data_IF_969424081259
#
_entry.id   IF_969424081259
#
_cell.length_a   1.000
_cell.length_b   1.000
_cell.length_c   1.000
_cell.angle_alpha   90.00
_cell.angle_beta   90.00
_cell.angle_gamma   90.00
#
_symmetry.space_group_name_H-M   'P 1'
#
loop_
_entity.id
_entity.type
_entity.pdbx_description
1 polymer ?
#
# COMPACT_ATOMS: atom_id res chain seq x y z
N UNK A 1 -30.87 -22.90 -6.04
CA UNK A 1 -29.69 -21.73 -5.73
C UNK A 1 -28.45 -21.92 -6.30
N UNK A 2 -27.89 -20.95 -7.29
CA UNK A 2 -27.30 -20.66 -8.51
C UNK A 2 -26.04 -20.57 -7.76
N UNK A 3 -25.02 -21.34 -7.60
CA UNK A 3 -23.72 -20.97 -7.10
C UNK A 3 -23.09 -19.74 -7.08
N UNK A 4 -22.62 -19.36 -6.62
CA UNK A 4 -22.34 -17.49 -6.20
C UNK A 4 -21.29 -17.31 -7.15
N UNK A 5 -21.11 -17.10 -8.38
CA UNK A 5 -19.64 -16.76 -9.11
C UNK A 5 -18.49 -16.16 -8.61
N UNK A 6 -17.52 -16.63 -8.24
CA UNK A 6 -16.36 -16.09 -7.74
C UNK A 6 -15.84 -14.97 -8.41
N UNK A 7 -15.28 -14.16 -7.85
CA UNK A 7 -14.91 -12.78 -8.64
C UNK A 7 -13.43 -12.69 -8.43
N UNK A 8 -12.25 -13.29 -9.34
CA UNK A 8 -11.16 -12.84 -9.24
C UNK A 8 -10.98 -11.70 -9.61
N UNK A 9 -9.19 -11.00 -8.97
CA UNK A 9 -8.63 -10.29 -10.00
C UNK A 9 -7.06 -11.08 -9.53
N UNK A 10 -6.54 -11.06 -10.97
CA UNK A 10 -5.56 -11.43 -11.40
C UNK A 10 -4.18 -10.17 -11.51
N UNK A 11 -3.18 -10.15 -10.98
CA UNK A 11 -2.18 -9.32 -11.14
C UNK A 11 -0.58 -10.27 -12.13
N UNK A 12 -0.35 -9.69 -13.00
CA UNK A 12 1.37 -10.32 -13.76
C UNK A 12 2.02 -9.10 -14.52
N UNK A 13 3.47 -9.66 -14.21
CA UNK A 13 4.61 -8.84 -14.67
C UNK A 13 5.43 -10.09 -15.11
N UNK A 14 5.91 -9.70 -16.38
CA UNK A 14 6.83 -10.78 -17.28
C UNK A 14 7.90 -9.91 -18.46
N UNK A 15 8.53 -10.64 -18.74
CA UNK A 15 9.02 -9.61 -20.19
C UNK A 15 8.20 -9.82 -21.26
N UNK A 16 7.97 -8.87 -21.94
CA UNK A 16 6.78 -7.91 -23.16
C UNK A 16 7.75 -9.17 -23.99
N UNK A 17 6.38 -9.73 -24.66
CA UNK A 17 5.98 -10.71 -25.81
C UNK A 17 4.79 -10.76 -26.73
N UNK A 18 5.03 -11.34 -28.11
CA UNK A 18 3.80 -11.38 -28.47
C UNK A 18 2.79 -12.93 -27.76
N UNK A 19 1.52 -12.55 -27.70
CA UNK A 19 0.84 -13.56 -27.72
C UNK A 19 0.32 -13.61 -25.71
N UNK A 20 1.22 -12.74 -24.91
CA UNK A 20 0.53 -12.81 -23.49
C UNK A 20 -0.44 -12.73 -23.23
N UNK A 21 -1.81 -12.00 -23.88
CA UNK A 21 -2.45 -11.34 -23.97
C UNK A 21 -3.52 -12.62 -24.20
N UNK A 22 -3.37 -13.01 -25.37
CA UNK A 22 -4.07 -14.36 -25.79
C UNK A 22 -3.82 -15.47 -25.11
N UNK A 23 -2.84 -15.78 -24.48
CA UNK A 23 -2.65 -16.66 -23.19
C UNK A 23 -3.52 -16.75 -22.30
N UNK A 24 -3.68 -15.44 -21.44
CA UNK A 24 -4.28 -15.34 -20.38
C UNK A 24 -5.75 -15.36 -20.90
N UNK A 25 -6.39 -14.70 -21.99
CA UNK A 25 -7.70 -14.46 -22.14
C UNK A 25 -8.01 -15.63 -22.54
N UNK A 26 -7.06 -16.88 -23.22
CA UNK A 26 -7.58 -18.19 -23.44
C UNK A 26 -8.11 -18.86 -22.27
N UNK A 27 -7.01 -19.11 -21.38
CA UNK A 27 -7.21 -19.30 -19.86
C UNK A 27 -8.70 -19.21 -19.34
N UNK A 28 -8.75 -17.77 -19.68
CA UNK A 28 -10.39 -17.42 -18.95
C UNK A 28 -11.09 -17.71 -19.61
N UNK A 29 -11.32 -17.75 -21.02
CA UNK A 29 -12.50 -18.88 -21.47
C UNK A 29 -12.14 -20.34 -21.34
N UNK A 30 -11.12 -21.22 -21.32
CA UNK A 30 -11.14 -22.42 -20.89
C UNK A 30 -11.41 -23.15 -19.09
N UNK A 31 -11.50 -21.35 -18.66
CA UNK A 31 -11.71 -21.66 -17.70
C UNK A 31 -13.80 -20.88 -17.53
N UNK A 32 -14.01 -21.03 -18.21
CA UNK A 32 -15.93 -20.48 -18.32
C UNK A 32 -16.04 -18.94 -18.10
N UNK A 33 -14.92 -18.69 -17.00
CA UNK A 33 -14.81 -17.15 -16.94
C UNK A 33 -15.22 -15.58 -18.06
N UNK A 34 -15.72 -14.99 -17.24
CA UNK A 34 -15.81 -13.34 -17.99
C UNK A 34 -15.23 -12.37 -17.50
N UNK A 35 -13.98 -11.58 -18.24
CA UNK A 35 -13.15 -10.63 -17.92
C UNK A 35 -14.30 -9.87 -17.66
N UNK A 36 -14.04 -8.98 -16.34
CA UNK A 36 -15.09 -7.98 -16.17
C UNK A 36 -14.27 -6.62 -15.70
N UNK A 37 -12.91 -6.66 -15.80
CA UNK A 37 -12.13 -5.32 -15.89
C UNK A 37 -10.70 -6.09 -16.21
N UNK A 38 -10.48 -5.02 -17.67
CA UNK A 38 -9.05 -5.48 -18.02
C UNK A 38 -8.11 -4.01 -18.29
N UNK A 39 -6.94 -4.36 -17.82
CA UNK A 39 -5.97 -3.29 -17.60
C UNK A 39 -4.63 -3.78 -18.21
N UNK A 40 -3.52 -3.22 -19.33
CA UNK A 40 -2.68 -3.67 -19.31
C UNK A 40 -1.58 -2.77 -20.09
N UNK A 41 0.43 -2.56 -19.53
CA UNK A 41 0.69 -1.29 -19.60
C UNK A 41 2.14 -2.24 -20.27
N UNK A 42 2.78 -2.10 -21.30
CA UNK A 42 4.15 -2.21 -21.84
C UNK A 42 5.31 -1.24 -21.51
N UNK A 43 6.21 -1.38 -20.74
CA UNK A 43 7.13 -0.76 -20.42
C UNK A 43 8.42 -0.43 -21.20
N UNK A 44 8.38 0.41 -21.87
CA UNK A 44 9.25 0.35 -23.34
C UNK A 44 10.76 0.80 -22.63
N UNK A 45 10.92 1.40 -21.20
CA UNK A 45 12.35 0.96 -20.45
C UNK A 45 12.57 0.13 -19.87
N UNK A 46 11.94 -0.82 -19.17
CA UNK A 46 11.81 -2.15 -18.44
C UNK A 46 12.13 -3.07 -19.36
N UNK A 47 11.71 -3.13 -20.42
CA UNK A 47 11.04 -4.51 -21.26
C UNK A 47 10.05 -5.27 -20.71
N UNK A 48 8.91 -4.68 -19.75
CA UNK A 48 8.08 -5.10 -18.90
C UNK A 48 7.12 -5.60 -19.04
N UNK A 49 6.44 -6.48 -19.48
CA UNK A 49 4.64 -6.29 -19.04
C UNK A 49 3.77 -6.66 -18.18
N UNK A 50 2.67 -5.69 -17.89
CA UNK A 50 1.97 -5.77 -16.71
C UNK A 50 0.35 -6.04 -17.13
N UNK A 51 -0.08 -6.71 -16.16
CA UNK A 51 -1.72 -6.80 -16.42
C UNK A 51 -2.42 -7.17 -15.33
N UNK A 52 -3.45 -6.48 -15.06
CA UNK A 52 -4.48 -6.38 -14.07
C UNK A 52 -5.82 -6.78 -14.93
N UNK A 53 -6.44 -8.04 -14.23
CA UNK A 53 -7.80 -8.38 -14.96
C UNK A 53 -8.97 -8.40 -13.61
N UNK A 54 -10.11 -8.71 -13.60
CA UNK A 54 -11.08 -8.85 -13.05
C UNK A 54 -11.60 -10.05 -13.57
N UNK A 55 -12.01 -11.00 -13.10
CA UNK A 55 -12.54 -12.38 -13.80
C UNK A 55 -13.50 -12.62 -12.59
N UNK A 56 -15.21 -13.03 -13.76
CA UNK A 56 -16.25 -13.88 -12.95
C UNK A 56 -16.48 -15.00 -13.47
N UNK A 57 -15.84 -16.14 -12.67
CA UNK A 57 -15.65 -17.38 -13.28
C UNK A 57 -16.55 -18.19 -12.18
N UNK A 58 -16.96 -19.26 -12.01
CA UNK A 58 -17.46 -20.44 -11.23
C UNK A 58 -16.80 -21.76 -11.14
N UNK A 59 -15.36 -21.47 -10.63
CA UNK A 59 -14.22 -22.39 -10.62
C UNK A 59 -13.41 -22.09 -9.03
N UNK A 60 -13.63 -23.09 -8.85
CA UNK A 60 -12.61 -22.96 -7.32
C UNK A 60 -10.94 -22.26 -7.64
N UNK A 61 -10.18 -21.50 -6.32
CA UNK A 61 -8.89 -20.73 -6.92
C UNK A 61 -7.94 -22.10 -7.22
N UNK A 62 -8.21 -23.21 -7.33
CA UNK A 62 -6.70 -24.26 -7.24
C UNK A 62 -7.52 -24.60 -8.66
N UNK A 63 -8.58 -24.91 -9.34
CA UNK A 63 -8.89 -25.12 -10.81
C UNK A 63 -8.20 -23.68 -11.29
N UNK A 64 -8.25 -22.52 -10.81
CA UNK A 64 -7.95 -21.38 -11.58
C UNK A 64 -5.93 -21.89 -12.05
N UNK A 65 -5.99 -21.73 -10.83
CA UNK A 65 -3.81 -21.64 -10.93
C UNK A 65 -3.80 -22.70 -11.56
N UNK A 66 -4.02 -23.97 -11.81
CA UNK A 66 -4.33 -25.07 -12.53
C UNK A 66 -4.12 -24.72 -14.06
N UNK A 67 -5.00 -23.55 -14.61
CA UNK A 67 -5.30 -23.47 -15.83
C UNK A 67 -4.22 -22.50 -16.30
N UNK A 68 -3.60 -21.66 -15.05
CA UNK A 68 -2.99 -20.90 -15.73
C UNK A 68 -1.44 -20.57 -15.56
N UNK A 69 -1.13 -22.20 -15.14
CA UNK A 69 0.10 -23.11 -14.53
C UNK A 69 1.01 -23.17 -15.92
N UNK A 70 0.86 -23.27 -17.03
CA UNK A 70 1.31 -23.65 -17.94
C UNK A 70 1.94 -21.94 -18.28
N UNK A 71 0.88 -20.94 -18.46
CA UNK A 71 1.16 -19.79 -18.92
C UNK A 71 2.29 -18.96 -18.63
N UNK A 72 2.22 -19.53 -17.22
CA UNK A 72 2.75 -18.52 -15.85
C UNK A 72 4.54 -19.31 -16.15
N UNK A 73 4.84 -20.60 -16.39
CA UNK A 73 5.47 -21.32 -16.69
C UNK A 73 6.49 -20.62 -17.74
N UNK A 74 5.37 -20.48 -19.04
CA UNK A 74 5.69 -20.76 -20.72
C UNK A 74 6.61 -19.02 -20.63
N UNK A 75 6.16 -18.26 -19.60
CA UNK A 75 6.08 -16.45 -19.83
C UNK A 75 7.61 -16.04 -18.75
N UNK A 76 7.57 -17.01 -17.77
CA UNK A 76 8.15 -16.93 -16.93
C UNK A 76 7.71 -15.53 -15.77
N UNK A 77 6.24 -15.21 -15.61
CA UNK A 77 5.14 -14.32 -14.63
C UNK A 77 5.69 -14.82 -13.34
N UNK A 78 6.14 -13.49 -12.64
CA UNK A 78 5.16 -13.18 -11.36
C UNK A 78 4.04 -12.85 -11.26
N UNK A 79 3.12 -13.70 -10.49
CA UNK A 79 1.45 -13.17 -10.38
C UNK A 79 0.73 -13.60 -9.22
N UNK A 80 -0.37 -12.93 -8.91
CA UNK A 80 -0.90 -12.94 -7.90
C UNK A 80 -2.39 -12.99 -8.70
N UNK A 81 -3.25 -14.26 -7.71
CA UNK A 81 -4.78 -14.34 -7.79
C UNK A 81 -5.39 -14.24 -6.18
N UNK A 82 -6.34 -13.26 -6.47
CA UNK A 82 -7.11 -13.14 -5.24
C UNK A 82 -8.49 -12.71 -5.23
N UNK A 83 -8.98 -12.34 -4.54
CA UNK A 83 -10.78 -11.70 -4.67
C UNK A 83 -11.13 -10.30 -4.46
N UNK A 84 -11.63 -10.23 -5.79
CA UNK A 84 -12.15 -8.64 -5.97
C UNK A 84 -13.28 -8.67 -4.95
N UNK A 85 -12.65 -7.09 -3.75
CA UNK A 85 -13.27 -7.10 -2.34
C UNK A 85 -12.98 -7.18 -1.02
N UNK A 86 -12.43 -8.47 -1.07
CA UNK A 86 -11.53 -8.93 -0.11
C UNK A 86 -10.81 -7.82 0.86
N UNK A 87 -11.25 -7.73 1.98
CA UNK A 87 -10.62 -6.95 2.99
C UNK A 87 -8.95 -7.57 3.11
N UNK A 88 -7.48 -6.55 3.01
CA UNK A 88 -7.10 -6.62 3.19
C UNK A 88 -6.52 -6.65 4.48
N UNK A 89 -5.97 -8.28 4.88
CA UNK A 89 -5.54 -7.50 6.47
C UNK A 89 -4.10 -6.86 6.64
N UNK A 90 -4.34 -5.33 7.26
CA UNK A 90 -3.55 -4.31 7.29
C UNK A 90 -3.08 -4.26 8.88
N UNK A 91 -1.47 -4.27 8.89
CA UNK A 91 -1.72 -3.77 10.40
C UNK A 91 -0.75 -2.39 10.43
N UNK A 92 -1.35 -1.65 10.95
CA UNK A 92 -1.36 0.26 10.96
C UNK A 92 0.09 0.68 12.12
N UNK A 93 1.24 1.13 11.84
CA UNK A 93 2.09 1.65 13.13
C UNK A 93 2.13 3.10 12.98
N UNK A 94 1.91 3.85 14.03
CA UNK A 94 1.55 5.08 14.48
C UNK A 94 2.69 5.17 15.74
N UNK A 95 3.19 6.99 15.42
CA UNK A 95 3.98 7.37 16.77
C UNK A 95 3.02 8.67 17.34
N UNK A 96 2.52 9.53 17.54
CA UNK A 96 1.89 10.81 18.16
C UNK A 96 1.11 11.26 17.12
N UNK A 97 1.29 11.23 15.69
CA UNK A 97 0.13 12.21 15.28
C UNK A 97 -1.24 11.59 14.41
N UNK A 98 -2.15 11.80 14.85
CA UNK A 98 -3.62 11.03 14.98
C UNK A 98 -4.61 10.99 13.34
N UNK A 99 -3.68 12.30 12.54
CA UNK A 99 -4.38 12.41 11.48
C UNK A 99 -4.45 11.55 10.43
N UNK A 100 -3.88 10.75 9.97
CA UNK A 100 -3.45 9.50 9.12
C UNK A 100 -4.07 8.40 9.58
N UNK A 101 -4.52 8.28 10.90
CA UNK A 101 -4.91 6.86 11.59
C UNK A 101 -6.26 7.18 11.75
N UNK A 102 -6.48 8.15 11.89
CA UNK A 102 -8.00 8.39 11.70
C UNK A 102 -8.83 8.21 10.55
N UNK A 103 -8.62 9.14 9.41
CA UNK A 103 -8.53 8.89 8.20
C UNK A 103 -9.00 7.36 7.60
N UNK A 104 -7.67 6.59 7.91
CA UNK A 104 -7.74 5.51 7.58
C UNK A 104 -8.86 4.52 8.77
N UNK A 105 -9.02 4.58 9.96
CA UNK A 105 -10.02 3.60 10.86
C UNK A 105 -11.26 4.03 9.93
N UNK A 106 -11.14 5.03 10.26
CA UNK A 106 -12.46 6.09 9.55
C UNK A 106 -13.11 5.53 7.93
N UNK A 107 -12.22 5.75 7.22
CA UNK A 107 -13.11 5.22 5.81
C UNK A 107 -13.01 3.16 5.81
N UNK A 108 -12.01 2.50 6.66
CA UNK A 108 -12.31 0.93 6.90
C UNK A 108 -13.76 1.15 7.25
N UNK A 109 -13.92 1.37 8.30
CA UNK A 109 -15.14 1.37 9.13
C UNK A 109 -16.56 2.22 8.31
N UNK A 110 -16.21 2.89 7.11
CA UNK A 110 -17.44 3.33 6.42
C UNK A 110 -17.23 2.21 5.41
N UNK A 111 -16.29 1.77 4.95
CA UNK A 111 -16.81 0.50 3.73
C UNK A 111 -16.00 1.07 2.59
N UNK A 112 -15.37 2.41 2.78
CA UNK A 112 -14.83 3.09 1.62
C UNK A 112 -13.33 2.39 1.41
N UNK A 113 -12.64 1.63 2.20
CA UNK A 113 -11.50 1.09 2.37
C UNK A 113 -11.25 -0.43 2.50
N UNK A 114 -10.75 -1.25 1.34
CA UNK A 114 -11.11 -2.45 1.25
C UNK A 114 -9.79 -3.12 2.38
N UNK A 115 -9.57 -3.03 3.83
CA UNK A 115 -8.77 -3.46 4.50
C UNK A 115 -9.56 -3.72 5.93
N UNK A 116 -8.97 -4.77 6.47
CA UNK A 116 -9.36 -5.25 8.08
C UNK A 116 -8.13 -4.61 8.36
N UNK A 117 -8.19 -4.17 9.90
CA UNK A 117 -7.07 -3.55 10.88
C UNK A 117 -7.24 -4.48 11.96
N UNK A 118 -6.49 -5.82 12.53
CA UNK A 118 -6.30 -6.76 13.30
C UNK A 118 -6.41 -5.89 14.45
N UNK A 119 -5.41 -5.18 14.64
CA UNK A 119 -4.19 -4.50 15.78
C UNK A 119 -4.19 -2.60 15.04
N UNK A 120 -3.85 -1.87 16.29
CA UNK A 120 -2.82 -1.01 15.91
C UNK A 120 -1.52 -0.76 17.09
N UNK A 121 -0.30 -0.69 16.28
CA UNK A 121 0.99 -0.88 16.91
C UNK A 121 1.46 0.43 17.10
N UNK A 122 2.11 1.27 18.34
CA UNK A 122 2.18 2.60 18.54
C UNK A 122 3.74 2.19 19.36
N UNK A 123 4.82 3.09 18.92
CA UNK A 123 5.41 3.36 19.97
C UNK A 123 5.54 4.38 20.87
N UNK A 124 4.06 4.79 20.93
CA UNK A 124 3.68 5.57 22.33
C UNK A 124 2.31 5.43 22.57
N UNK A 125 1.64 5.69 23.50
CA UNK A 125 -0.17 5.45 24.12
C UNK A 125 -0.98 6.44 23.48
N UNK A 126 -0.58 7.40 23.09
CA UNK A 126 -1.12 8.82 22.52
C UNK A 126 -2.89 8.26 21.59
N UNK A 127 -2.43 7.49 21.20
CA UNK A 127 -3.71 7.66 19.96
C UNK A 127 -4.24 5.77 20.58
N UNK A 128 -4.25 5.37 21.60
CA UNK A 128 -5.47 3.80 22.43
C UNK A 128 -6.57 4.53 22.17
N UNK A 129 -6.74 5.85 22.72
CA UNK A 129 -8.43 6.19 22.69
C UNK A 129 -9.10 6.30 21.44
N UNK A 130 -8.21 6.71 20.35
CA UNK A 130 -8.70 6.79 19.39
C UNK A 130 -8.93 5.21 18.34
N UNK A 131 -7.97 4.23 18.87
CA UNK A 131 -8.02 3.36 18.31
C UNK A 131 -9.22 2.35 18.98
N UNK A 132 -9.48 2.57 20.16
CA UNK A 132 -10.69 1.89 20.94
C UNK A 132 -12.07 2.53 20.48
N UNK A 133 -11.90 3.71 20.30
CA UNK A 133 -13.29 4.34 19.21
C UNK A 133 -13.83 3.82 18.72
N UNK A 134 -13.06 3.24 17.77
CA UNK A 134 -13.47 2.19 16.22
C UNK A 134 -13.35 0.90 16.79
N UNK A 135 -13.14 0.62 18.26
CA UNK A 135 -12.94 -0.88 18.56
C UNK A 135 -11.86 -1.81 17.88
N UNK A 136 -10.62 -1.40 17.48
CA UNK A 136 -10.14 -1.52 16.95
C UNK A 136 -8.50 -1.78 18.49
N UNK A 137 -7.96 -3.02 18.45
CA UNK A 137 -6.89 -3.37 19.47
C UNK A 137 -5.64 -2.48 19.08
N UNK A 138 -5.21 -1.98 20.39
CA UNK A 138 -4.08 -1.00 20.40
C UNK A 138 -2.86 -1.51 21.40
N UNK A 139 -1.75 -1.95 20.94
CA UNK A 139 -0.62 -2.04 21.54
C UNK A 139 0.27 -0.93 21.37
N UNK A 140 1.35 -0.34 22.53
CA UNK A 140 1.82 0.54 23.00
C UNK A 140 3.78 -0.09 23.23
N UNK A 141 4.03 0.11 22.34
CA UNK A 141 6.01 -0.46 22.51
C UNK A 141 6.78 0.60 22.19
N UNK A 142 7.22 0.83 23.61
CA UNK A 142 8.16 2.13 23.18
C UNK A 142 9.50 1.26 23.25
N UNK A 143 9.86 2.38 22.15
CA UNK A 143 11.49 2.33 21.56
C UNK A 143 12.06 3.45 21.99
N UNK A 144 13.31 3.03 22.80
CA UNK A 144 14.59 4.23 23.14
C UNK A 144 15.90 4.02 22.78
N UNK A 145 15.92 2.70 22.15
CA UNK A 145 17.52 2.35 22.36
C UNK A 145 17.27 0.97 20.94
N UNK A 146 18.63 0.52 20.79
CA UNK A 146 19.02 -0.02 19.77
C UNK A 146 18.10 -1.85 19.91
N UNK A 147 18.23 -2.15 21.74
CA UNK A 147 17.60 -2.96 21.98
C UNK A 147 16.17 -3.69 21.64
N UNK A 148 15.80 -2.40 22.42
CA UNK A 148 14.10 -2.37 22.59
C UNK A 148 13.34 -1.74 20.98
N UNK A 149 14.03 -1.33 20.29
CA UNK A 149 14.22 -1.78 18.23
C UNK A 149 14.24 -3.10 18.15
N UNK A 150 14.86 -3.91 18.25
CA UNK A 150 15.49 -5.15 17.98
C UNK A 150 13.91 -5.94 18.40
N UNK A 151 13.96 -6.27 20.08
CA UNK A 151 12.71 -6.64 20.87
C UNK A 151 11.44 -6.24 19.91
N UNK A 152 11.11 -5.14 19.61
CA UNK A 152 9.66 -4.72 18.99
C UNK A 152 9.79 -5.02 17.83
N UNK A 153 10.92 -5.26 16.50
CA UNK A 153 11.09 -5.93 15.67
C UNK A 153 10.63 -7.25 15.12
N UNK A 154 11.06 -7.80 16.46
CA UNK A 154 10.96 -9.39 16.65
C UNK A 154 9.27 -9.46 16.71
N UNK A 155 8.65 -8.81 18.08
CA UNK A 155 7.34 -9.18 18.31
C UNK A 155 6.58 -8.88 16.97
N UNK A 156 7.23 -7.74 15.86
CA UNK A 156 6.23 -7.67 15.00
C UNK A 156 6.26 -8.73 13.64
N UNK A 157 7.32 -9.55 14.01
CA UNK A 157 7.52 -10.51 12.68
C UNK A 157 6.19 -11.40 12.99
N UNK A 158 6.76 -11.96 14.60
CA UNK A 158 5.65 -12.84 15.10
C UNK A 158 4.25 -12.47 14.96
N UNK A 159 3.87 -11.40 15.03
CA UNK A 159 2.50 -10.91 15.11
C UNK A 159 2.35 -10.83 13.38
N UNK A 160 3.18 -10.37 12.71
CA UNK A 160 2.43 -10.50 11.04
C UNK A 160 2.17 -12.00 10.85
N UNK A 161 3.38 -12.94 11.23
CA UNK A 161 3.30 -14.01 10.76
C UNK A 161 1.85 -15.11 11.46
N UNK A 162 1.47 -14.95 12.64
CA UNK A 162 0.44 -15.59 12.94
C UNK A 162 -0.85 -14.83 12.51
N UNK A 163 -0.85 -13.24 12.85
CA UNK A 163 -2.48 -12.75 12.22
C UNK A 163 -2.76 -12.52 11.01
N UNK A 164 -1.43 -13.08 9.81
CA UNK A 164 -1.43 -12.92 8.30
C UNK A 164 -1.50 -11.60 7.89
N UNK A 165 -0.64 -11.07 8.56
CA UNK A 165 -1.32 -9.37 7.73
C UNK A 165 -0.31 -9.38 6.38
N UNK A 166 -0.77 -8.64 5.36
CA UNK A 166 -0.55 -8.54 4.40
C UNK A 166 0.05 -7.66 3.74
N UNK A 167 -0.64 -6.20 4.74
CA UNK A 167 -0.19 -4.72 4.51
C UNK A 167 0.79 -4.64 5.68
N UNK A 168 1.61 -3.49 5.34
CA UNK A 168 1.93 -2.48 7.05
C UNK A 168 1.94 -1.40 6.35
N UNK A 169 1.30 -0.32 7.02
CA UNK A 169 1.02 0.84 6.84
C UNK A 169 1.73 1.87 8.04
N UNK A 170 2.65 2.52 7.65
CA UNK A 170 3.69 3.29 8.17
C UNK A 170 2.79 4.85 8.85
N UNK A 171 1.75 4.83 9.46
CA UNK A 171 0.87 6.28 9.64
C UNK A 171 1.74 7.21 10.61
N UNK A 172 2.45 7.38 9.98
CA UNK A 172 3.41 8.85 10.42
C UNK A 172 4.22 7.80 11.70
N UNK A 173 4.81 6.73 11.53
CA UNK A 173 5.68 5.88 12.08
C UNK A 173 6.87 6.85 12.56
N UNK A 174 7.61 7.09 13.24
CA UNK A 174 8.75 8.19 13.43
C UNK A 174 9.80 7.70 13.96
N UNK A 175 9.61 6.12 14.09
CA UNK A 175 11.09 5.23 13.85
C UNK A 175 11.46 4.43 12.65
N UNK A 176 12.72 4.75 12.40
CA UNK A 176 13.08 3.38 11.17
C UNK A 176 13.12 2.65 11.24
N UNK A 177 12.55 1.51 10.43
CA UNK A 177 12.83 0.29 10.68
C UNK A 177 14.06 -0.33 10.21
N UNK A 178 14.35 -1.32 10.82
CA UNK A 178 15.65 -1.92 10.15
C UNK A 178 16.10 -2.61 9.14
N UNK A 179 17.25 -2.22 7.78
CA UNK A 179 17.46 -2.94 6.88
C UNK A 179 16.85 -4.42 6.41
N UNK A 180 17.10 -5.26 7.38
CA UNK A 180 16.11 -6.55 7.71
C UNK A 180 15.09 -6.89 8.04
N UNK A 181 14.61 -5.86 8.44
CA UNK A 181 12.83 -6.07 8.77
C UNK A 181 12.45 -5.65 6.66
N UNK A 182 12.90 -4.49 6.65
CA UNK A 182 12.37 -4.23 5.42
C UNK A 182 12.32 -5.30 4.57
N UNK A 183 14.10 -5.87 4.38
CA UNK A 183 13.97 -6.59 3.44
C UNK A 183 13.26 -7.80 3.11
N UNK A 184 12.98 -8.17 4.48
CA UNK A 184 11.99 -9.35 4.75
C UNK A 184 10.59 -9.21 4.47
N UNK A 185 9.90 -7.81 4.30
CA UNK A 185 8.62 -7.51 4.12
C UNK A 185 8.63 -6.29 2.60
N UNK A 186 9.67 -6.70 1.73
CA UNK A 186 9.48 -5.45 0.72
C UNK A 186 8.61 -5.61 -0.38
N UNK A 187 7.66 -4.31 -0.63
CA UNK A 187 6.61 -4.33 -1.54
C UNK A 187 5.42 -4.50 -0.85
N UNK A 188 5.53 -4.63 0.96
CA UNK A 188 4.25 -4.65 1.54
C UNK A 188 4.42 -3.67 2.68
N UNK A 189 5.10 -2.72 2.86
CA UNK A 189 5.38 -1.72 3.92
C UNK A 189 5.54 -0.28 3.15
N UNK A 190 3.94 0.29 3.06
CA UNK A 190 3.30 1.75 2.57
C UNK A 190 3.87 2.82 3.55
N UNK A 191 4.76 3.62 3.67
CA UNK A 191 4.71 5.02 3.76
C UNK A 191 4.25 6.35 3.53
N UNK A 192 4.03 7.01 4.48
CA UNK A 192 3.46 8.52 4.43
C UNK A 192 4.50 9.44 4.21
N UNK A 193 5.34 9.83 3.50
CA UNK A 193 6.16 11.03 3.59
C UNK A 193 5.19 12.80 3.16
N UNK A 194 5.42 13.31 4.58
CA UNK A 194 4.90 14.88 4.42
C UNK A 194 5.22 16.20 3.40
N UNK A 195 6.34 15.69 2.27
CA UNK A 195 7.02 16.25 1.35
C UNK A 195 6.51 15.59 0.23
N UNK A 196 6.55 17.20 -0.88
CA UNK A 196 6.37 16.31 -2.32
C UNK A 196 7.64 15.83 -2.59
N UNK A 197 8.37 14.33 -2.60
CA UNK A 197 9.50 14.31 -3.12
C UNK A 197 9.80 14.58 -4.06
N UNK A 198 10.81 14.50 -4.89
CA UNK A 198 11.80 14.99 -4.28
C UNK A 198 12.47 15.94 -3.79
N UNK A 199 11.19 16.57 -2.85
CA UNK A 199 11.93 18.03 -2.27
C UNK A 199 12.04 17.99 -0.89
N UNK A 200 11.72 18.60 0.35
CA UNK A 200 12.31 18.72 1.08
C UNK A 200 12.25 17.20 2.31
N UNK A 201 13.58 16.94 2.60
CA UNK A 201 14.16 16.15 3.13
C UNK A 201 14.13 16.46 4.59
N UNK A 202 14.39 15.35 5.80
CA UNK A 202 14.32 15.90 6.99
C UNK A 202 13.77 16.25 7.73
N UNK A 203 14.00 17.20 9.14
CA UNK A 203 12.68 17.28 10.43
C UNK A 203 12.46 19.24 9.52
N UNK A 204 11.52 19.39 10.16
CA UNK A 204 10.40 20.00 10.07
C UNK A 204 10.60 20.58 8.72
N UNK A 205 9.48 19.80 7.39
CA UNK A 205 9.26 20.05 6.25
C UNK A 205 8.51 21.41 6.32
N UNK A 206 6.99 21.52 6.72
CA UNK A 206 6.27 22.39 6.72
C UNK A 206 7.06 24.08 7.06
N UNK A 207 8.42 23.84 8.14
CA UNK A 207 8.69 25.15 8.68
C UNK A 207 9.83 25.43 7.54
N UNK A 208 10.74 24.58 6.88
CA UNK A 208 11.39 24.71 5.56
C UNK A 208 10.44 24.90 4.62
N UNK A 209 9.17 24.18 4.45
CA UNK A 209 8.28 24.94 2.80
C UNK A 209 7.77 26.64 3.24
N UNK A 210 7.88 26.79 4.82
CA UNK A 210 7.31 28.29 5.22
C UNK A 210 8.09 29.30 4.84
N UNK A 211 9.62 29.08 5.21
CA UNK A 211 10.71 29.92 5.22
C UNK A 211 11.17 29.74 3.58
N UNK A 212 10.48 29.04 2.86
CA UNK A 212 10.83 29.01 1.41
C UNK A 212 10.08 29.49 0.99
N UNK A 213 8.85 30.00 1.50
CA UNK A 213 7.38 30.62 0.66
C UNK A 213 7.33 29.73 -0.74
N UNK A 214 7.16 28.69 -0.46
CA UNK A 214 6.57 27.45 -1.53
C UNK A 214 4.88 28.05 -1.75
N UNK A 215 4.70 27.87 -2.62
CA UNK A 215 3.11 27.88 -3.41
C UNK A 215 2.21 26.73 -3.13
N UNK A 216 3.11 25.46 -2.84
CA UNK A 216 2.48 24.41 -3.10
C UNK A 216 3.10 23.50 -1.51
N UNK A 217 2.01 22.77 -1.18
CA UNK A 217 3.03 21.66 -0.34
C UNK A 217 2.56 20.31 -0.63
N UNK A 218 3.21 19.49 -0.44
CA UNK A 218 2.51 17.82 -0.91
C UNK A 218 2.37 16.97 -0.31
N UNK A 219 2.37 15.81 -0.33
CA UNK A 219 2.71 14.63 0.28
C UNK A 219 3.03 13.06 -0.94
N UNK A 220 3.86 12.94 -0.59
CA UNK A 220 4.19 11.01 -0.99
C UNK A 220 3.99 9.82 -0.40
N UNK A 221 3.07 9.33 -0.66
CA UNK A 221 3.03 7.46 -0.29
C UNK A 221 4.00 7.00 -1.46
N UNK A 222 4.61 5.67 -0.74
CA UNK A 222 5.78 5.15 -1.59
C UNK A 222 6.12 3.94 -0.70
N UNK A 223 6.06 2.87 -1.24
CA UNK A 223 6.82 1.26 -0.31
C UNK A 223 8.33 1.83 0.06
N UNK A 224 8.38 1.56 1.52
CA UNK A 224 9.57 1.98 2.13
C UNK A 224 10.45 0.76 1.21
N UNK A 225 11.95 0.77 1.63
CA UNK A 225 13.09 0.54 0.82
C UNK A 225 14.29 0.49 1.90
N UNK A 226 15.28 0.00 1.59
CA UNK A 226 16.26 0.24 2.92
C UNK A 226 16.75 1.83 2.52
N UNK A 227 16.63 1.99 1.48
CA UNK A 227 16.99 3.67 1.23
C UNK A 227 15.95 4.67 1.89
N UNK A 228 16.08 5.71 2.92
CA UNK A 228 15.36 6.15 4.14
C UNK A 228 14.38 7.10 2.61
N UNK A 229 13.09 7.09 2.91
CA UNK A 229 12.81 8.05 1.63
C UNK A 229 12.82 7.90 0.49
N UNK A 230 13.15 7.03 0.05
CA UNK A 230 13.20 6.75 -1.61
C UNK A 230 13.02 5.35 -2.45
N UNK A 231 12.17 4.79 -1.17
CA UNK A 231 11.18 4.03 -2.21
C UNK A 231 10.54 3.58 -3.10
N UNK A 232 9.72 2.95 -4.18
CA UNK A 232 8.88 2.96 -5.42
C UNK A 232 7.43 4.46 -4.90
N UNK A 233 7.19 5.19 -5.65
CA UNK A 233 6.14 6.82 -5.36
C UNK A 233 4.92 5.63 -6.05
N UNK A 234 3.83 5.16 -4.84
CA UNK A 234 2.89 4.90 -5.42
C UNK A 234 1.65 6.31 -5.80
N UNK A 235 1.89 7.10 -5.11
CA UNK A 235 0.61 8.39 -5.04
C UNK A 235 1.68 9.16 -4.15
N UNK A 236 1.46 10.76 -5.13
CA UNK A 236 1.57 12.19 -4.52
C UNK A 236 0.08 12.93 -5.00
N UNK A 237 0.29 13.98 -3.89
CA UNK A 237 -1.13 14.78 -3.53
C UNK A 237 -0.27 16.20 -3.87
N UNK A 238 -0.37 17.53 -4.08
CA UNK A 238 -0.71 18.72 -3.79
C UNK A 238 -1.61 19.30 -3.53
N UNK A 239 -1.13 20.65 -2.77
CA UNK A 239 -2.13 21.69 -2.32
C UNK A 239 -1.58 23.23 -2.16
N UNK A 240 -2.35 24.24 -3.01
CA UNK A 240 -2.06 25.09 -3.04
C UNK A 240 -1.66 25.60 -1.58
N UNK A 241 -0.50 27.02 -1.57
CA UNK A 241 -0.49 27.68 -0.24
C UNK A 241 -0.16 29.13 0.09
N UNK A 242 -0.78 29.82 0.21
CA UNK A 242 -0.27 31.53 0.32
C UNK A 242 0.55 32.13 0.89
N UNK A 243 0.96 33.03 1.06
CA UNK A 243 2.12 33.91 1.57
C UNK A 243 1.09 34.39 3.12
N UNK A 244 -0.25 34.10 3.17
CA UNK A 244 -0.83 34.50 4.32
C UNK A 244 -1.33 33.23 5.38
N UNK A 245 -0.62 32.46 4.90
CA UNK A 245 -0.65 30.96 5.88
C UNK A 245 0.66 31.44 6.66
N UNK A 246 0.56 31.16 7.69
CA UNK A 246 1.38 30.62 8.91
C UNK A 246 1.53 29.10 8.97
N UNK A 247 2.95 29.00 9.56
CA UNK A 247 3.63 27.53 10.09
C UNK A 247 2.54 26.62 9.81
N UNK A 248 1.93 26.95 11.21
CA UNK A 248 0.56 26.29 11.73
C UNK A 248 -0.65 26.22 10.94
N UNK A 249 -0.81 26.54 9.90
CA UNK A 249 -1.38 26.72 8.76
C UNK A 249 -1.46 25.31 7.53
N UNK A 250 0.17 25.65 7.67
CA UNK A 250 0.53 24.78 6.44
C UNK A 250 0.92 23.41 7.51
N UNK A 251 0.75 23.00 8.56
CA UNK A 251 0.65 21.89 9.35
C UNK A 251 -0.39 21.61 8.91
N UNK A 252 -1.31 21.62 9.59
CA UNK A 252 -2.89 21.27 9.60
C UNK A 252 -3.13 21.22 8.08
N UNK A 253 -2.85 21.67 6.67
CA UNK A 253 -3.33 21.65 5.76
C UNK A 253 -1.87 20.67 4.95
N UNK A 254 -0.97 20.37 5.64
CA UNK A 254 -0.20 18.96 5.29
C UNK A 254 -1.04 17.67 5.40
N UNK A 255 -1.28 17.86 6.53
CA UNK A 255 -2.08 16.45 7.67
C UNK A 255 -3.51 16.02 6.88
N UNK A 256 -4.21 16.83 6.00
CA UNK A 256 -4.90 16.58 5.56
C UNK A 256 -4.74 15.95 3.57
N UNK A 257 -3.44 16.36 3.41
CA UNK A 257 -3.04 15.79 1.91
C UNK A 257 -2.11 14.80 2.58
N UNK A 258 -1.36 14.66 3.90
CA UNK A 258 -1.12 13.55 4.26
C UNK A 258 -1.99 12.03 4.24
N UNK A 259 -3.38 12.20 4.71
CA UNK A 259 -3.87 11.15 5.40
C UNK A 259 -4.40 10.77 3.82
N UNK A 260 -4.98 11.60 2.75
CA UNK A 260 -5.76 11.40 1.53
C UNK A 260 -4.93 10.58 0.48
N UNK A 261 -3.64 11.06 0.34
CA UNK A 261 -2.52 10.83 -0.70
C UNK A 261 -2.18 9.17 -0.03
N UNK A 262 -1.97 8.87 1.21
CA UNK A 262 -2.10 7.29 2.13
C UNK A 262 -2.94 6.60 1.58
N UNK A 263 -4.52 7.00 1.90
CA UNK A 263 -5.50 5.91 1.94
C UNK A 263 -5.66 5.88 0.84
N UNK A 264 -5.55 6.91 -0.24
CA UNK A 264 -5.32 6.30 -1.69
C UNK A 264 -4.29 5.60 -2.21
N UNK A 265 -3.24 5.14 -1.44
CA UNK A 265 -2.44 4.50 -1.78
C UNK A 265 -2.52 2.64 -1.35
N UNK A 266 -3.06 2.66 0.17
CA UNK A 266 -3.46 1.89 0.72
C UNK A 266 -4.85 1.02 0.04
N UNK A 267 -5.68 2.50 -0.78
CA UNK A 267 -6.73 1.54 -1.74
C UNK A 267 -6.07 0.82 -3.04
N UNK A 268 -5.38 1.70 -3.21
CA UNK A 268 -4.94 0.82 -4.62
C UNK A 268 -3.93 -0.48 -4.29
N UNK A 269 -3.38 0.04 -3.30
CA UNK A 269 -2.53 -1.85 -3.06
C UNK A 269 -3.54 -2.20 -2.52
N UNK A 270 -4.43 -2.27 -1.94
CA UNK A 270 -5.62 -3.57 -1.28
C UNK A 270 -6.39 -4.45 -3.03
N UNK A 271 -6.66 -3.50 -4.06
CA UNK A 271 -7.42 -3.59 -5.04
C UNK A 271 -6.59 -4.01 -5.84
N UNK A 272 -5.29 -4.46 -5.66
CA UNK A 272 -4.16 -5.11 -6.28
C UNK A 272 -4.13 -4.19 -7.59
N UNK A 273 -4.29 -2.51 -7.03
CA UNK A 273 -4.03 -1.80 -8.66
C UNK A 273 -2.43 -1.56 -9.11
N UNK A 274 -1.77 -1.60 -7.79
CA UNK A 274 -0.32 -1.30 -7.82
C UNK A 274 0.45 -2.26 -7.86
N UNK A 275 1.81 -1.96 -9.68
CA UNK A 275 3.04 -3.42 -9.75
C UNK A 275 3.83 -2.73 -9.48
N UNK A 276 5.00 -3.07 -9.24
CA UNK A 276 6.29 -2.91 -9.05
C UNK A 276 7.15 -3.21 -10.08
N UNK A 277 7.82 -1.96 -10.87
CA UNK A 277 8.91 -1.78 -11.82
C UNK A 277 9.87 -1.18 -11.31
N UNK A 278 10.72 -2.01 -10.56
CA UNK A 278 12.05 -1.98 -10.13
C UNK A 278 12.27 -0.60 -9.51
N UNK A 279 12.51 0.35 -9.28
CA UNK A 279 12.10 1.92 -8.50
C UNK A 279 10.90 2.49 -8.33
N UNK A 280 9.95 1.95 -9.55
CA UNK A 280 8.49 2.70 -9.82
C UNK A 280 7.56 1.97 -9.25
N UNK A 281 6.62 1.83 -10.14
CA UNK A 281 5.17 1.73 -9.53
C UNK A 281 4.42 1.76 -11.24
N UNK A 282 3.95 0.79 -11.44
CA UNK A 282 2.57 0.90 -12.67
C UNK A 282 1.04 0.89 -11.82
N UNK A 283 0.31 1.79 -11.91
CA UNK A 283 -1.16 1.84 -11.15
C UNK A 283 -1.86 1.67 -12.16
N UNK A 284 -2.74 0.73 -12.44
CA UNK A 284 -3.60 0.74 -13.00
C UNK A 284 -5.12 1.14 -12.12
N UNK A 285 -5.40 3.08 -12.56
CA UNK A 285 -6.79 3.58 -11.72
C UNK A 285 -7.98 2.93 -12.34
#
# INVERSE_FOLDING_TARGET
>A
MTEKASHWVLTLICEDQPGIVHAISGAVVTARGNITESSQFSSDTSDRFFMRLQIEANITRAEFEAELKPIIAKYNMTWELDEVGRALKTLVLVSKSAHCLNDILFRQRSGQLPVEIPAVFGNHSDLASLAEFYSIPFEAHQIVDAGTKAAFEHMLRDYIKSAGIELIVLARFMQILSPEFVAEFEGRIINIHHSFLPGFKGANPYGQAHARGVKLIGATAHFVTADLDEGPIIEQNVIRVTHTHSKETLVAMGQDVESKTLTQAIRWFAEHRVLLDGDRTVIFE
#
